data_IF_612709337108
#
_entry.id   IF_612709337108
#
_cell.length_a   1.000
_cell.length_b   1.000
_cell.length_c   1.000
_cell.angle_alpha   90.00
_cell.angle_beta   90.00
_cell.angle_gamma   90.00
#
_symmetry.space_group_name_H-M   'P 1'
#
loop_
_entity.id
_entity.type
_entity.pdbx_description
1 polymer ?
#
# COMPACT_ATOMS: atom_id res chain seq x y z
N UNK A 1 -5.83 13.84 23.70
CA UNK A 1 -4.67 13.16 22.98
C UNK A 1 -5.31 12.86 21.60
N UNK A 2 -4.82 12.92 20.31
CA UNK A 2 -5.39 12.64 19.32
C UNK A 2 -5.27 11.19 19.02
N UNK A 3 -6.21 10.17 18.86
CA UNK A 3 -5.65 8.95 18.56
C UNK A 3 -4.93 8.75 17.52
N UNK A 4 -4.13 7.34 17.72
CA UNK A 4 -2.55 6.83 17.30
C UNK A 4 -3.45 6.26 15.66
N UNK A 5 -2.48 6.78 14.48
CA UNK A 5 -2.49 6.21 13.56
C UNK A 5 -2.07 4.60 13.20
N UNK A 6 -2.77 3.78 12.01
CA UNK A 6 -2.21 2.94 12.12
C UNK A 6 -2.15 2.85 9.92
N UNK A 7 -1.18 2.81 9.88
CA UNK A 7 -1.02 3.05 8.19
C UNK A 7 -1.22 1.70 7.80
N UNK A 8 -1.57 1.14 6.34
CA UNK A 8 -2.04 0.17 5.66
C UNK A 8 -1.12 0.12 4.39
N UNK A 9 -0.89 -0.42 3.74
CA UNK A 9 -0.64 -0.49 2.38
C UNK A 9 -2.17 -1.20 1.88
N UNK A 10 -1.94 -1.07 0.57
CA UNK A 10 -3.00 -1.58 -0.29
C UNK A 10 -2.90 -2.98 -1.39
N UNK A 11 -2.01 -2.99 -2.05
CA UNK A 11 -1.40 -4.06 -2.98
C UNK A 11 -0.31 -5.17 -2.09
N UNK A 12 -0.94 -6.00 -2.49
CA UNK A 12 0.02 -7.36 -1.31
C UNK A 12 -1.15 -7.11 -0.11
N UNK A 13 -1.82 -6.20 0.68
CA UNK A 13 -1.85 -6.72 1.73
C UNK A 13 -3.30 -6.73 2.14
N UNK A 14 -4.14 -5.83 1.38
CA UNK A 14 -5.38 -6.01 1.17
C UNK A 14 -6.19 -6.49 0.02
N UNK A 15 -5.32 -5.85 -1.18
CA UNK A 15 -5.61 -6.14 -2.42
C UNK A 15 -4.91 -7.67 -3.13
N UNK A 16 -5.27 -8.57 -3.63
CA UNK A 16 -4.61 -9.34 -4.54
C UNK A 16 -4.25 -9.05 -5.75
N UNK A 17 -3.36 -8.68 -5.93
CA UNK A 17 -3.14 -7.77 -7.71
C UNK A 17 -2.60 -9.31 -8.22
N UNK A 18 -2.35 -10.02 -8.40
CA UNK A 18 -1.85 -11.62 -8.97
C UNK A 18 -2.51 -11.56 -10.68
N UNK A 19 -3.79 -11.36 -10.67
CA UNK A 19 -4.43 -11.44 -12.04
C UNK A 19 -3.71 -10.84 -12.66
N UNK A 20 -3.26 -9.21 -12.28
CA UNK A 20 -2.65 -8.26 -13.24
C UNK A 20 -0.83 -8.44 -13.38
N UNK A 21 -0.34 -8.97 -12.96
CA UNK A 21 1.03 -9.12 -12.74
C UNK A 21 1.61 -9.07 -14.19
N UNK A 22 1.00 -10.09 -14.87
CA UNK A 22 0.93 -10.47 -16.47
C UNK A 22 1.27 -8.86 -17.08
N UNK A 23 1.20 -7.50 -16.91
CA UNK A 23 1.26 -6.80 -17.37
C UNK A 23 2.82 -6.12 -16.86
N UNK A 24 3.13 -6.42 -16.00
CA UNK A 24 4.33 -6.17 -16.09
C UNK A 24 5.96 -7.30 -16.10
N UNK A 25 5.19 -8.81 -16.46
CA UNK A 25 6.23 -9.89 -17.10
C UNK A 25 6.78 -9.01 -18.52
N UNK A 26 5.84 -8.44 -19.41
CA UNK A 26 6.58 -7.95 -20.55
C UNK A 26 7.38 -6.95 -20.37
N UNK A 27 8.30 -6.97 -21.64
CA UNK A 27 8.74 -5.33 -22.31
C UNK A 27 8.41 -5.06 -23.58
N UNK A 28 8.38 -3.62 -23.25
CA UNK A 28 8.27 -2.75 -22.12
C UNK A 28 6.82 -2.76 -21.30
N UNK A 29 7.06 -2.76 -20.12
CA UNK A 29 5.99 -2.79 -18.75
C UNK A 29 4.75 -2.24 -19.44
N UNK A 30 3.81 -2.85 -18.86
CA UNK A 30 2.55 -1.99 -18.89
C UNK A 30 1.59 -1.27 -17.91
N UNK A 31 2.06 -0.42 -17.51
CA UNK A 31 1.93 0.31 -16.15
C UNK A 31 0.50 0.38 -16.50
N UNK A 32 -0.41 0.97 -17.62
CA UNK A 32 -2.01 1.33 -18.17
C UNK A 32 -2.54 0.22 -17.91
N UNK A 33 -2.44 -0.95 -18.37
CA UNK A 33 -2.90 -2.02 -18.25
C UNK A 33 -2.83 -2.57 -16.68
N UNK A 34 -2.27 -2.76 -15.84
CA UNK A 34 -1.65 -2.73 -14.80
C UNK A 34 -2.54 -2.24 -13.61
N UNK A 35 -2.71 -0.81 -14.01
CA UNK A 35 -3.46 -0.13 -12.86
C UNK A 35 -5.23 0.14 -13.44
N UNK A 36 -5.51 0.02 -15.12
CA UNK A 36 -6.64 -0.24 -15.65
C UNK A 36 -7.56 -1.30 -15.21
N UNK A 37 -6.78 -2.65 -14.49
CA UNK A 37 -7.60 -3.67 -13.77
C UNK A 37 -7.27 -3.98 -12.56
N UNK A 38 -7.10 -3.03 -11.70
CA UNK A 38 -7.32 -2.76 -10.41
C UNK A 38 -8.11 -2.65 -9.41
N UNK A 39 -9.58 -2.77 -10.22
CA UNK A 39 -11.02 -2.59 -9.93
C UNK A 39 -11.61 -3.54 -9.74
N UNK A 40 -10.90 -5.06 -10.32
CA UNK A 40 -11.03 -6.23 -10.47
C UNK A 40 -9.95 -6.92 -9.18
N UNK A 41 -9.23 -6.45 -8.38
CA UNK A 41 -8.63 -6.76 -7.44
C UNK A 41 -9.25 -7.83 -6.37
N UNK A 42 -9.18 -8.74 -6.29
CA UNK A 42 -9.62 -9.71 -4.96
C UNK A 42 -9.21 -9.73 -3.76
N UNK A 43 -10.00 -9.50 -2.83
CA UNK A 43 -10.00 -8.95 -1.19
C UNK A 43 -8.84 -10.40 -0.47
N UNK A 44 -7.54 -9.69 0.11
CA UNK A 44 -7.54 -10.47 1.12
C UNK A 44 -8.19 -10.77 2.47
N UNK A 45 -9.03 -11.47 2.73
CA UNK A 45 -9.86 -11.20 3.92
C UNK A 45 -9.07 -11.25 5.24
N UNK A 46 -8.09 -11.55 5.23
CA UNK A 46 -6.94 -11.62 6.87
C UNK A 46 -6.79 -10.47 6.68
N UNK A 47 -6.30 -9.48 5.50
CA UNK A 47 -6.05 -8.31 5.36
C UNK A 47 -6.94 -7.05 5.61
N UNK A 48 -8.53 -7.66 5.27
CA UNK A 48 -9.73 -6.35 5.54
C UNK A 48 -9.94 -7.37 7.37
N UNK A 49 -9.99 -7.95 7.35
CA UNK A 49 -10.04 -8.51 9.16
C UNK A 49 -9.17 -7.27 9.71
N UNK A 50 -8.16 -7.71 9.60
CA UNK A 50 -6.67 -6.92 10.52
C UNK A 50 -7.08 -5.26 10.37
N UNK A 51 -7.60 -4.70 9.32
CA UNK A 51 -7.99 -3.13 8.98
C UNK A 51 -9.25 -3.11 10.27
N UNK A 52 -10.20 -3.29 9.97
CA UNK A 52 -11.34 -3.77 10.51
C UNK A 52 -10.93 -4.02 12.26
N UNK A 53 -10.09 -4.50 12.29
CA UNK A 53 -9.62 -4.59 14.04
C UNK A 53 -9.16 -3.16 14.46
N UNK A 54 -7.67 -2.74 13.56
CA UNK A 54 -7.22 -2.05 13.41
C UNK A 54 -7.69 -0.46 13.63
N UNK A 55 -8.82 -0.61 13.16
CA UNK A 55 -9.89 0.69 13.19
C UNK A 55 -10.89 0.82 14.23
N UNK A 56 -10.87 -0.17 15.44
CA UNK A 56 -11.65 -0.30 16.67
C UNK A 56 -10.43 1.05 17.42
N UNK A 57 -9.21 1.10 17.50
CA UNK A 57 -8.36 2.25 18.10
C UNK A 57 -7.63 2.62 17.83
N UNK A 58 -7.19 3.01 16.27
CA UNK A 58 -6.67 3.55 15.24
C UNK A 58 -7.34 4.38 14.05
N UNK A 59 -6.62 5.54 13.96
CA UNK A 59 -7.43 6.61 12.77
C UNK A 59 -6.65 5.47 11.50
N UNK A 60 -7.09 5.06 10.15
CA UNK A 60 -7.08 4.53 9.47
C UNK A 60 -6.00 5.11 8.01
N UNK A 61 -4.86 5.48 8.16
CA UNK A 61 -4.22 5.59 6.92
C UNK A 61 -3.94 4.28 5.89
N UNK A 62 -4.75 4.32 4.44
CA UNK A 62 -3.93 3.86 3.61
C UNK A 62 -3.02 4.23 2.47
N UNK A 63 -2.14 3.84 2.54
CA UNK A 63 -0.71 4.49 2.46
C UNK A 63 0.01 3.09 0.67
N UNK A 64 -0.11 3.75 -0.47
CA UNK A 64 -0.36 2.94 -1.36
C UNK A 64 1.01 3.51 -2.82
N UNK A 65 1.34 2.83 -3.40
CA UNK A 65 2.49 2.78 -4.50
C UNK A 65 1.23 3.48 -5.79
N UNK A 66 0.14 3.32 -5.65
CA UNK A 66 -0.83 3.31 -6.69
C UNK A 66 -0.39 4.81 -7.18
N UNK A 67 -0.92 5.16 -8.10
CA UNK A 67 -0.63 6.49 -8.52
C UNK A 67 -1.83 7.62 -8.05
N UNK A 68 -1.89 9.41 -8.29
CA UNK A 68 -2.58 9.65 -7.89
C UNK A 68 -4.28 10.02 -8.28
N UNK A 69 -3.94 9.58 -9.81
CA UNK A 69 -5.11 10.04 -10.93
C UNK A 69 -5.81 8.21 -10.46
N UNK A 70 -5.61 7.62 -9.90
CA UNK A 70 -6.25 6.46 -9.65
C UNK A 70 -7.11 6.04 -8.24
N UNK A 71 -7.08 7.21 -7.30
CA UNK A 71 -7.92 7.65 -6.40
C UNK A 71 -9.24 7.60 -6.13
N UNK A 72 -9.70 7.41 -7.40
CA UNK A 72 -11.22 7.24 -7.32
C UNK A 72 -11.71 6.29 -7.35
N UNK A 73 -10.99 4.99 -8.10
CA UNK A 73 -11.10 3.77 -8.48
C UNK A 73 -10.86 2.91 -7.41
N UNK A 74 -9.88 3.80 -6.37
CA UNK A 74 -9.24 2.91 -5.20
C UNK A 74 -9.91 2.79 -3.95
N UNK A 75 -10.91 4.21 -3.98
CA UNK A 75 -11.88 4.94 -2.68
C UNK A 75 -13.05 3.53 -3.19
N UNK A 76 -13.48 3.27 -4.41
CA UNK A 76 -14.49 2.70 -4.69
C UNK A 76 -14.17 1.08 -4.50
N UNK A 77 -12.70 0.82 -4.67
CA UNK A 77 -12.41 -0.72 -4.58
C UNK A 77 -12.45 -1.00 -3.31
N UNK A 78 -12.16 0.09 -1.72
CA UNK A 78 -11.98 -0.01 -0.55
C UNK A 78 -13.53 -0.20 -0.13
N UNK A 79 -14.27 0.70 -0.68
CA UNK A 79 -15.77 0.45 0.14
C UNK A 79 -16.69 -0.17 -0.52
N UNK A 80 -16.39 -0.85 -1.77
CA UNK A 80 -16.82 -2.22 -2.21
C UNK A 80 -16.21 -3.67 -1.57
N UNK A 81 -15.42 -3.42 -1.12
CA UNK A 81 -14.90 -4.90 -0.48
C UNK A 81 -14.54 -4.42 1.09
N UNK A 82 -15.63 -3.61 1.54
CA UNK A 82 -15.87 -3.44 3.12
C UNK A 82 -14.44 -3.23 4.26
N UNK A 83 -13.61 -2.63 3.12
CA UNK A 83 -12.67 -1.80 4.11
C UNK A 83 -13.15 -0.73 5.22
N UNK A 84 -12.61 -0.30 5.94
CA UNK A 84 -13.32 0.63 7.53
C UNK A 84 -12.42 1.88 6.43
N UNK A 85 -13.54 2.73 6.91
CA UNK A 85 -13.37 4.34 6.27
C UNK A 85 -11.84 4.80 6.78
N UNK A 86 -11.18 5.47 6.20
CA UNK A 86 -9.47 5.76 6.28
C UNK A 86 -9.46 6.98 5.26
N UNK A 87 -8.34 7.51 5.96
CA UNK A 87 -7.26 8.44 4.76
C UNK A 87 -6.86 7.55 3.72
N UNK A 88 -6.83 8.09 2.30
CA UNK A 88 -6.20 7.62 1.24
C UNK A 88 -5.25 8.12 0.78
N UNK A 89 -3.78 7.96 1.09
CA UNK A 89 -2.45 8.58 0.42
C UNK A 89 -1.86 7.64 -0.72
N UNK A 90 -2.22 8.70 -1.58
CA UNK A 90 -1.51 7.49 -3.30
C UNK A 90 -0.46 8.19 -3.59
N UNK A 91 0.39 7.61 -3.96
CA UNK A 91 1.96 7.84 -4.88
C UNK A 91 1.21 9.11 -5.57
N UNK A 92 2.18 10.25 -5.55
CA UNK A 92 2.32 11.59 -6.55
C UNK A 92 2.33 11.02 -7.91
N UNK A 93 1.44 11.06 -8.73
CA UNK A 93 1.96 10.64 -10.60
C UNK A 93 2.98 11.10 -11.03
N UNK A 94 4.07 12.04 -10.40
CA UNK A 94 5.19 12.32 -10.80
C UNK A 94 6.62 11.67 -10.04
N UNK A 95 5.90 11.39 -8.71
CA UNK A 95 6.89 10.48 -8.15
C UNK A 95 7.69 8.99 -8.15
N UNK A 96 9.04 9.55 -8.87
CA UNK A 96 9.34 7.91 -9.37
C UNK A 96 10.43 7.50 -8.64
N UNK A 97 10.62 7.86 -7.35
CA UNK A 97 11.47 7.31 -5.92
C UNK A 97 11.10 5.50 -5.79
N UNK A 98 11.65 4.64 -5.31
CA UNK A 98 11.10 3.47 -4.73
C UNK A 98 10.31 3.63 -3.88
N UNK A 99 9.29 2.43 -3.94
CA UNK A 99 8.26 2.33 -2.81
C UNK A 99 9.27 2.40 -1.33
N UNK A 100 10.26 1.93 -1.33
CA UNK A 100 10.50 2.53 -0.11
C UNK A 100 10.69 3.48 0.70
N UNK A 101 11.32 5.01 -0.28
CA UNK A 101 11.80 5.81 -0.01
C UNK A 101 10.41 7.04 0.17
N UNK A 102 9.26 6.70 -0.88
CA UNK A 102 8.38 6.86 -0.89
C UNK A 102 7.38 6.87 0.54
N UNK A 103 7.05 5.84 0.93
CA UNK A 103 6.08 5.47 2.13
C UNK A 103 7.10 5.93 3.42
N UNK A 104 8.37 5.51 3.55
CA UNK A 104 9.22 5.98 4.53
C UNK A 104 9.11 7.56 4.78
N UNK A 105 8.93 8.37 3.56
CA UNK A 105 8.64 9.87 3.50
C UNK A 105 7.28 10.29 3.90
N UNK A 106 6.40 9.19 3.64
CA UNK A 106 4.99 9.46 4.53
C UNK A 106 5.20 9.16 5.56
N UNK A 107 5.72 8.50 6.05
CA UNK A 107 5.24 7.98 7.41
C UNK A 107 6.25 8.92 8.34
N UNK A 108 7.61 9.45 8.04
CA UNK A 108 8.24 10.31 8.89
C UNK A 108 6.93 11.86 9.34
N UNK A 109 6.69 11.98 7.78
CA UNK A 109 5.58 13.66 8.10
C UNK A 109 4.58 13.31 8.64
N UNK A 110 3.83 12.14 8.80
CA UNK A 110 2.78 11.87 9.95
C UNK A 110 3.34 11.75 11.13
N UNK A 111 4.51 11.37 11.33
CA UNK A 111 5.47 11.23 12.57
C UNK A 111 5.31 12.94 13.72
N UNK A 112 5.40 13.63 12.34
CA UNK A 112 5.76 14.91 12.91
C UNK A 112 4.28 15.83 13.69
N UNK A 113 3.19 14.92 13.00
CA UNK A 113 2.09 15.64 13.87
C UNK A 113 1.08 14.69 14.85
N UNK A 114 1.44 13.14 14.45
CA UNK A 114 0.42 12.04 15.25
C UNK A 114 1.43 10.89 15.36
N UNK A 115 1.45 10.12 16.46
CA UNK A 115 1.86 9.19 16.22
C UNK A 115 1.47 8.07 15.86
N UNK A 116 2.69 7.35 14.97
CA UNK A 116 2.43 6.46 13.88
C UNK A 116 2.24 4.89 14.72
N UNK A 117 0.88 4.15 14.66
CA UNK A 117 1.58 2.97 15.76
C UNK A 117 1.65 1.88 15.47
N UNK A 118 1.63 1.77 13.84
CA UNK A 118 2.66 0.69 13.23
C UNK A 118 2.14 1.18 11.80
N UNK A 119 3.03 0.39 11.07
CA UNK A 119 3.08 0.38 9.74
C UNK A 119 2.72 -1.29 9.00
N UNK A 120 1.29 -1.40 8.55
CA UNK A 120 0.89 -3.11 7.64
C UNK A 120 1.48 -2.93 6.55
N UNK A 121 2.30 -3.41 5.42
CA UNK A 121 2.86 -3.98 4.49
C UNK A 121 3.29 -5.18 3.98
N UNK A 122 3.50 -5.48 2.70
CA UNK A 122 4.24 -6.98 1.95
C UNK A 122 5.64 -6.77 1.72
N UNK A 123 6.24 -5.60 0.93
CA UNK A 123 7.17 -5.21 0.81
C UNK A 123 8.14 -5.47 2.16
N UNK A 124 9.16 -6.46 1.48
CA UNK A 124 10.12 -6.46 2.48
C UNK A 124 10.98 -5.67 2.48
N UNK A 125 11.72 -4.83 1.04
CA UNK A 125 12.30 -3.88 1.01
C UNK A 125 11.62 -2.12 1.86
N UNK A 126 10.34 -2.22 2.10
CA UNK A 126 9.91 -1.23 2.86
C UNK A 126 9.88 -1.35 4.03
N UNK A 127 9.60 -2.75 4.59
CA UNK A 127 8.98 -3.28 6.00
C UNK A 127 10.27 -2.97 6.47
N UNK A 128 11.55 -3.44 5.83
CA UNK A 128 12.75 -2.97 6.33
C UNK A 128 13.63 -1.93 6.70
N UNK A 129 13.11 -1.00 5.68
CA UNK A 129 13.22 0.54 5.59
C UNK A 129 12.67 1.32 6.92
N UNK A 130 11.53 0.83 6.96
CA UNK A 130 10.08 1.10 7.89
C UNK A 130 10.84 1.38 9.06
N UNK A 131 11.41 -0.26 9.31
CA UNK A 131 11.89 -0.83 10.93
C UNK A 131 13.52 -0.20 11.22
N UNK A 132 14.27 0.34 10.19
CA UNK A 132 15.42 1.10 10.47
C UNK A 132 15.51 2.56 10.18
N UNK A 133 14.02 2.91 10.06
CA UNK A 133 13.72 4.62 10.48
C UNK A 133 12.50 4.34 11.66
N UNK A 134 12.66 3.28 12.50
CA UNK A 134 12.38 3.63 13.90
C UNK A 134 10.56 3.26 13.95
N UNK A 135 10.13 2.63 12.69
CA UNK A 135 8.60 2.63 12.79
C UNK A 135 8.40 0.88 13.22
N UNK A 136 7.15 0.46 14.28
CA UNK A 136 6.82 -0.51 14.46
C UNK A 136 6.43 -1.24 12.88
N UNK A 137 6.69 -2.33 12.59
CA UNK A 137 6.19 -3.04 11.15
C UNK A 137 5.45 -3.98 11.26
N UNK A 138 4.54 -4.38 10.76
CA UNK A 138 3.21 -5.42 10.74
C UNK A 138 3.70 -6.31 9.32
N UNK A 139 4.36 -7.23 9.63
CA UNK A 139 4.95 -8.05 8.00
C UNK A 139 3.82 -8.69 7.45
N UNK A 140 3.10 -8.27 6.32
CA UNK A 140 1.82 -9.21 6.33
C UNK A 140 2.25 -10.52 5.46
N UNK A 141 1.71 -11.88 5.64
CA UNK A 141 2.87 -13.03 5.72
C UNK A 141 1.68 -13.41 4.32
N UNK A 142 0.73 -13.45 4.59
CA UNK A 142 -0.69 -14.08 3.62
C UNK A 142 -0.43 -13.70 2.05
N UNK A 143 0.53 -12.53 1.53
CA UNK A 143 0.92 -12.47 0.37
C UNK A 143 2.07 -13.06 0.38
N UNK A 144 2.39 -13.72 -0.92
CA UNK A 144 3.90 -14.07 -0.86
C UNK A 144 4.06 -13.37 -2.39
N UNK A 145 5.45 -12.63 -1.37
CA UNK A 145 6.41 -11.65 -2.59
C UNK A 145 6.41 -11.58 -3.92
N UNK A 146 5.83 -11.26 -4.55
CA UNK A 146 6.07 -11.51 -5.87
C UNK A 146 7.24 -11.05 -6.46
N UNK A 147 8.53 -11.81 -7.03
CA UNK A 147 9.46 -10.59 -7.84
C UNK A 147 9.00 -9.39 -8.76
N UNK A 148 8.01 -10.21 -9.70
CA UNK A 148 8.02 -9.32 -10.96
C UNK A 148 7.33 -7.68 -10.14
N UNK A 149 6.49 -7.80 -8.99
CA UNK A 149 5.83 -6.61 -8.52
C UNK A 149 6.93 -6.00 -7.72
N UNK A 150 7.77 -6.58 -6.94
CA UNK A 150 8.40 -6.22 -5.81
C UNK A 150 9.63 -5.34 -6.93
N UNK A 151 10.20 -5.66 -8.27
CA UNK A 151 11.45 -5.14 -8.67
C UNK A 151 10.44 -4.06 -9.48
N UNK A 152 9.23 -3.96 -9.80
CA UNK A 152 8.57 -3.06 -10.26
C UNK A 152 8.78 -2.00 -9.55
N UNK A 153 8.40 -1.53 -8.26
CA UNK A 153 8.07 -1.04 -6.79
C UNK A 153 9.40 -0.04 -6.89
N UNK A 154 10.55 -0.94 -6.66
CA UNK A 154 11.68 -0.36 -6.32
C UNK A 154 13.09 -0.44 -7.10
N UNK A 155 12.42 -0.36 -8.41
CA UNK A 155 13.79 -0.49 -9.75
C UNK A 155 13.22 0.50 -10.56
N UNK A 156 11.65 0.42 -10.94
CA UNK A 156 11.31 0.89 -12.43
C UNK A 156 10.20 1.83 -11.66
N UNK A 157 10.08 2.17 -10.57
CA UNK A 157 9.29 3.62 -10.13
C UNK A 157 8.45 4.59 -11.27
N UNK A 158 7.71 3.57 -11.78
CA UNK A 158 7.32 4.49 -13.14
C UNK A 158 5.89 4.12 -12.86
N UNK A 159 5.11 5.28 -11.99
CA UNK A 159 3.93 5.56 -12.24
C UNK A 159 3.21 6.22 -13.62
#
# INVERSE_FOLDING_TARGET
MSRPVAVVDIDGVLANVDHRLHHLDRRPKDWAGFFGAMGDDEPFAEGIELVTLLAHEHEVIYLSGRPERTRAVTQRWLASNGAPRGTVMLRPDDDRRPARQFKVGVLRRLAERREVAMLVDDDPAVCTAARAAGFTVYEAEWSRPNPTLFSAQESDGRT
#
